data_IF_604216961138
#
_entry.id   IF_604216961138
#
_cell.length_a   1.000
_cell.length_b   1.000
_cell.length_c   1.000
_cell.angle_alpha   90.00
_cell.angle_beta   90.00
_cell.angle_gamma   90.00
#
_symmetry.space_group_name_H-M   'P 1'
#
loop_
_entity.id
_entity.type
_entity.pdbx_description
1 polymer ?
#
# COMPACT_ATOMS: atom_id res chain seq x y z
N UNK A 1 -13.37 -40.70 -34.83
CA UNK A 1 -11.86 -40.77 -34.64
C UNK A 1 -11.45 -40.01 -35.70
N UNK A 2 -10.19 -38.68 -35.17
CA UNK A 2 -9.41 -38.57 -34.17
C UNK A 2 -9.05 -37.09 -34.17
N UNK A 3 -9.27 -36.25 -33.10
CA UNK A 3 -8.79 -34.90 -32.69
C UNK A 3 -7.61 -34.05 -33.53
N UNK A 4 -7.66 -32.56 -33.88
CA UNK A 4 -7.46 -31.47 -32.74
C UNK A 4 -5.96 -31.32 -32.75
N UNK A 5 -5.67 -30.42 -33.40
CA UNK A 5 -4.32 -29.58 -33.07
C UNK A 5 -4.28 -27.75 -33.13
N UNK A 6 -5.21 -27.82 -31.59
CA UNK A 6 -5.37 -26.01 -31.76
C UNK A 6 -3.57 -25.33 -31.31
N UNK A 7 -3.63 -24.50 -32.45
CA UNK A 7 -2.39 -24.05 -32.22
C UNK A 7 -2.85 -22.26 -31.93
N UNK A 8 -2.42 -22.49 -30.44
CA UNK A 8 -2.74 -21.52 -29.33
C UNK A 8 -1.32 -20.27 -29.64
N UNK A 9 -1.63 -19.39 -30.01
CA UNK A 9 -0.69 -18.39 -30.10
C UNK A 9 -0.92 -17.97 -28.79
N UNK A 10 0.71 -18.53 -28.30
CA UNK A 10 0.53 -17.66 -27.08
C UNK A 10 1.42 -16.77 -27.19
N UNK A 11 1.32 -15.34 -26.92
CA UNK A 11 1.81 -14.29 -27.37
C UNK A 11 3.21 -14.16 -27.16
N UNK A 12 4.52 -13.85 -28.07
CA UNK A 12 5.73 -13.23 -28.03
C UNK A 12 5.75 -12.27 -27.12
N UNK A 13 5.94 -12.97 -25.95
CA UNK A 13 7.05 -12.17 -24.55
C UNK A 13 8.07 -12.00 -25.12
N UNK A 14 8.49 -10.74 -25.73
CA UNK A 14 10.00 -10.25 -25.68
C UNK A 14 11.41 -10.62 -24.90
N UNK A 15 12.06 -11.64 -25.04
CA UNK A 15 13.00 -11.28 -24.34
C UNK A 15 13.90 -10.01 -24.68
N UNK A 16 15.08 -9.92 -23.62
CA UNK A 16 15.64 -8.85 -24.37
C UNK A 16 17.04 -9.14 -24.98
N UNK A 17 16.87 -10.55 -25.42
CA UNK A 17 18.44 -11.12 -26.21
C UNK A 17 19.59 -11.03 -25.57
N UNK A 18 19.73 -10.29 -24.61
CA UNK A 18 20.94 -10.10 -24.03
C UNK A 18 20.98 -11.27 -22.82
N UNK A 19 22.30 -11.56 -22.75
CA UNK A 19 23.47 -12.91 -21.85
C UNK A 19 22.29 -12.32 -20.11
N UNK A 20 22.07 -12.91 -19.38
CA UNK A 20 21.18 -13.16 -17.95
C UNK A 20 22.76 -12.38 -17.26
N UNK A 21 23.84 -12.55 -17.28
CA UNK A 21 24.97 -11.99 -16.65
C UNK A 21 25.19 -10.46 -16.62
N UNK A 22 24.88 -10.22 -18.19
CA UNK A 22 24.45 -8.98 -18.32
C UNK A 22 23.30 -7.85 -17.75
N UNK A 23 22.25 -8.85 -17.79
CA UNK A 23 20.88 -8.16 -17.45
C UNK A 23 21.13 -8.12 -15.45
N UNK A 24 22.05 -9.35 -14.77
CA UNK A 24 22.39 -8.88 -13.48
C UNK A 24 23.53 -7.82 -13.04
N UNK A 25 24.25 -7.47 -14.41
CA UNK A 25 25.57 -6.70 -14.19
C UNK A 25 24.48 -5.16 -14.06
N UNK A 26 23.44 -5.12 -14.78
CA UNK A 26 23.10 -3.84 -15.46
C UNK A 26 22.44 -3.31 -13.81
N UNK A 27 21.80 -4.41 -12.94
CA UNK A 27 20.56 -3.88 -11.97
C UNK A 27 22.14 -4.23 -10.85
N UNK A 28 22.69 -4.49 -10.40
CA UNK A 28 23.72 -4.13 -9.67
C UNK A 28 24.29 -2.44 -9.60
N UNK A 29 24.99 -2.24 -11.14
CA UNK A 29 25.19 -0.83 -11.59
C UNK A 29 23.94 0.52 -11.33
N UNK A 30 22.97 -0.31 -11.44
CA UNK A 30 21.77 0.65 -10.93
C UNK A 30 21.89 0.76 -9.39
N UNK A 31 22.02 -0.51 -8.41
CA UNK A 31 21.96 -0.35 -7.04
C UNK A 31 23.15 0.78 -6.79
N UNK A 32 23.94 1.01 -7.39
CA UNK A 32 25.02 0.90 -6.88
C UNK A 32 24.88 2.65 -7.05
N UNK A 33 25.06 2.81 -8.34
CA UNK A 33 24.79 4.19 -8.56
C UNK A 33 23.43 5.06 -7.98
N UNK A 34 22.66 4.54 -7.44
CA UNK A 34 21.62 5.10 -6.98
C UNK A 34 21.51 5.86 -5.63
N UNK A 35 22.26 4.49 -4.89
CA UNK A 35 22.53 4.42 -3.41
C UNK A 35 22.75 5.75 -2.69
N UNK A 36 23.32 6.75 -3.34
CA UNK A 36 22.94 8.39 -2.79
C UNK A 36 22.27 9.18 -2.68
N UNK A 37 20.99 8.82 -3.94
CA UNK A 37 20.08 9.48 -4.84
C UNK A 37 18.88 8.97 -4.03
N UNK A 38 18.51 7.54 -3.88
CA UNK A 38 17.80 7.10 -4.14
C UNK A 38 17.69 5.57 -3.22
N UNK A 39 18.65 5.69 -1.52
CA UNK A 39 18.89 4.54 -0.93
C UNK A 39 17.89 3.73 -0.76
N UNK A 40 16.23 3.75 -0.41
CA UNK A 40 15.85 2.68 -0.25
C UNK A 40 15.03 1.96 -1.36
N UNK A 41 15.48 3.08 -2.44
CA UNK A 41 15.11 2.19 -4.14
C UNK A 41 16.31 1.02 -4.11
N UNK A 42 17.34 1.38 -3.79
CA UNK A 42 18.50 0.93 -4.24
C UNK A 42 18.32 -0.32 -2.88
N UNK A 43 18.25 -0.16 -2.09
CA UNK A 43 18.19 -1.58 -1.52
C UNK A 43 16.88 -2.41 -1.64
N UNK A 44 15.69 -1.65 -2.20
CA UNK A 44 14.58 -2.87 -2.62
C UNK A 44 15.00 -3.68 -3.81
N UNK A 45 15.52 -2.59 -4.26
CA UNK A 45 16.35 -3.07 -5.67
C UNK A 45 17.43 -4.24 -5.20
N UNK A 46 18.15 -3.95 -4.82
CA UNK A 46 19.03 -5.02 -3.98
C UNK A 46 18.75 -6.29 -3.52
N UNK A 47 17.46 -5.83 -2.96
CA UNK A 47 16.53 -7.31 -2.10
C UNK A 47 15.76 -8.09 -2.83
N UNK A 48 15.50 -7.31 -4.05
CA UNK A 48 15.07 -8.57 -5.41
C UNK A 48 16.27 -9.20 -6.00
N UNK A 49 17.39 -8.98 -5.79
CA UNK A 49 18.79 -9.43 -6.63
C UNK A 49 18.66 -10.98 -5.43
N UNK A 50 18.86 -10.40 -4.46
CA UNK A 50 19.92 -11.48 -2.84
C UNK A 50 18.75 -11.91 -1.80
N UNK A 51 17.65 -11.37 -1.64
CA UNK A 51 16.38 -11.70 -0.36
C UNK A 51 16.03 -12.60 -0.13
N UNK A 52 16.54 -13.53 -1.65
CA UNK A 52 15.70 -14.94 -1.47
C UNK A 52 13.91 -15.19 -1.91
N UNK A 53 13.70 -13.79 -2.28
CA UNK A 53 11.69 -13.62 -1.91
C UNK A 53 11.21 -13.64 -1.20
N UNK A 54 11.84 -13.69 0.10
CA UNK A 54 11.86 -13.32 1.34
C UNK A 54 10.97 -11.20 1.36
N UNK A 55 9.60 -11.61 2.20
CA UNK A 55 9.03 -10.61 2.39
C UNK A 55 10.07 -9.13 3.05
N UNK A 56 9.53 -7.98 2.64
CA UNK A 56 10.73 -6.89 3.02
C UNK A 56 9.40 -6.02 3.88
N UNK A 57 9.52 -5.46 5.42
CA UNK A 57 8.80 -4.60 5.64
C UNK A 57 9.39 -3.30 5.64
N UNK A 58 8.82 -2.24 5.16
CA UNK A 58 9.11 -0.84 5.18
C UNK A 58 8.55 0.10 6.28
N UNK A 59 9.82 0.98 6.56
CA UNK A 59 9.88 1.61 7.82
C UNK A 59 8.31 2.63 7.61
N UNK A 60 7.46 2.60 8.44
CA UNK A 60 5.95 3.64 8.36
C UNK A 60 6.35 5.08 8.63
N UNK A 61 7.38 5.19 8.93
CA UNK A 61 8.11 6.86 8.74
C UNK A 61 8.44 7.16 7.59
N UNK A 62 9.23 6.50 6.84
CA UNK A 62 9.75 6.59 5.54
C UNK A 62 8.24 6.63 4.48
N UNK A 63 7.39 5.65 4.76
CA UNK A 63 6.33 5.66 4.14
C UNK A 63 5.50 6.93 4.10
N UNK A 64 5.49 7.18 5.25
CA UNK A 64 4.59 8.54 5.93
C UNK A 64 5.14 9.93 5.48
N UNK A 65 6.53 9.90 4.99
CA UNK A 65 6.84 11.20 4.16
C UNK A 65 6.19 11.11 3.21
N UNK A 66 5.87 10.42 2.39
CA UNK A 66 5.53 10.84 0.64
C UNK A 66 4.05 11.40 1.27
N UNK A 67 3.47 12.14 0.05
CA UNK A 67 2.21 12.83 0.41
C UNK A 67 1.32 12.05 -0.04
N UNK A 68 1.06 11.04 -0.94
CA UNK A 68 0.38 9.88 -1.54
C UNK A 68 -0.28 9.17 -0.26
N UNK A 69 0.74 8.61 0.30
CA UNK A 69 0.70 8.10 0.75
C UNK A 69 -0.38 8.26 2.73
N UNK A 70 0.02 9.41 3.01
CA UNK A 70 -0.67 10.24 4.15
C UNK A 70 -1.96 10.90 3.08
N UNK A 71 -2.61 11.01 2.22
CA UNK A 71 -3.78 11.60 1.08
C UNK A 71 -4.68 9.86 1.22
N UNK A 72 -4.04 8.76 0.96
CA UNK A 72 -4.71 7.74 1.28
C UNK A 72 -5.11 7.00 2.54
N UNK A 73 -4.09 7.45 3.67
CA UNK A 73 -4.46 7.53 4.96
C UNK A 73 -5.63 7.95 5.52
N UNK A 74 -5.44 8.99 5.13
CA UNK A 74 -6.68 10.58 5.27
C UNK A 74 -7.81 10.09 4.56
N UNK A 75 -7.79 9.33 3.48
CA UNK A 75 -9.26 9.03 2.76
C UNK A 75 -9.92 7.77 3.49
N UNK A 76 -9.13 7.07 4.02
CA UNK A 76 -9.77 5.80 4.56
C UNK A 76 -10.27 6.38 5.95
N UNK A 77 -9.57 7.06 6.84
CA UNK A 77 -10.31 8.08 8.12
C UNK A 77 -11.59 8.75 7.56
N UNK A 78 -11.59 9.49 6.56
CA UNK A 78 -13.01 9.92 6.22
C UNK A 78 -13.65 9.10 5.93
N UNK A 79 -14.28 8.15 5.32
CA UNK A 79 -14.81 6.94 4.83
C UNK A 79 -15.65 6.79 6.47
N UNK A 80 -14.40 6.05 7.19
CA UNK A 80 -14.71 5.50 8.58
C UNK A 80 -15.56 6.46 9.12
N UNK A 81 -14.83 7.90 9.69
CA UNK A 81 -15.83 8.73 9.75
C UNK A 81 -17.42 8.97 9.66
N UNK A 82 -17.36 9.34 7.88
CA UNK A 82 -18.77 9.35 7.43
C UNK A 82 -19.70 8.39 7.47
N UNK A 83 -18.95 6.69 8.01
CA UNK A 83 -19.55 5.69 8.11
C UNK A 83 -20.38 5.40 9.86
N UNK A 84 -19.32 5.73 10.82
CA UNK A 84 -19.54 6.22 12.00
C UNK A 84 -20.65 7.03 12.30
N UNK A 85 -20.90 7.93 11.69
CA UNK A 85 -21.58 9.20 11.89
C UNK A 85 -22.89 8.68 11.58
N UNK A 86 -22.67 7.68 10.11
CA UNK A 86 -24.27 7.70 9.74
C UNK A 86 -24.54 6.36 10.78
N UNK A 87 -23.97 4.89 11.25
CA UNK A 87 -24.23 4.62 12.59
C UNK A 87 -25.22 4.97 13.91
N UNK A 88 -24.06 6.03 14.05
CA UNK A 88 -24.50 7.00 15.18
C UNK A 88 -26.19 7.53 15.30
N UNK A 89 -26.54 7.94 14.11
CA UNK A 89 -27.77 8.24 13.94
C UNK A 89 -28.93 7.36 14.21
N UNK A 90 -28.69 6.13 13.72
CA UNK A 90 -29.37 4.70 13.59
C UNK A 90 -29.47 4.29 15.09
N UNK A 91 -28.54 4.44 16.16
CA UNK A 91 -28.52 4.11 17.52
C UNK A 91 -29.91 5.34 18.49
N UNK A 92 -30.65 4.35 19.39
CA UNK A 92 -32.20 4.79 20.17
C UNK A 92 -30.75 4.71 21.48
N UNK A 93 -31.56 5.80 22.07
CA UNK A 93 -31.55 6.66 23.15
C UNK A 93 -30.94 5.15 24.44
N UNK A 94 -29.61 5.74 25.11
CA UNK A 94 -29.01 4.03 26.11
C UNK A 94 -28.38 2.98 25.12
N UNK A 95 -28.95 3.21 23.70
CA UNK A 95 -28.26 1.66 23.20
C UNK A 95 -26.99 1.89 22.99
N UNK A 96 -26.45 0.99 22.70
CA UNK A 96 -24.47 0.08 21.87
C UNK A 96 -24.70 -0.18 21.05
N UNK A 97 -24.29 -0.35 19.72
CA UNK A 97 -23.91 -1.31 18.81
C UNK A 97 -22.20 -1.71 18.72
N UNK A 98 -21.77 -2.59 17.93
CA UNK A 98 -20.39 -2.67 17.25
C UNK A 98 -20.32 -2.46 15.87
N UNK A 99 -19.60 -1.82 15.10
CA UNK A 99 -19.22 -1.69 13.82
C UNK A 99 -17.91 -2.43 13.52
N UNK A 100 -17.78 -3.22 12.68
CA UNK A 100 -16.69 -3.86 11.99
C UNK A 100 -16.69 -4.19 10.47
N UNK A 101 -15.67 -2.69 9.83
CA UNK A 101 -15.53 -2.66 8.28
C UNK A 101 -14.24 -2.09 8.04
N UNK A 102 -14.27 -2.26 6.80
CA UNK A 102 -12.45 -1.78 5.93
C UNK A 102 -12.96 -1.28 4.74
N UNK A 103 -11.75 -0.27 4.17
CA UNK A 103 -11.42 0.72 3.85
C UNK A 103 -10.30 0.87 2.94
N UNK A 104 -10.14 0.03 1.26
CA UNK A 104 -8.46 0.02 0.56
C UNK A 104 -8.78 1.26 -0.15
N UNK A 105 -7.43 1.50 0.16
CA UNK A 105 -7.15 2.90 -0.93
C UNK A 105 -5.83 2.23 -1.67
N UNK A 106 -6.06 2.50 -3.24
CA UNK A 106 -5.21 2.86 -4.19
C UNK A 106 -4.34 3.94 -3.95
N UNK A 107 -2.90 3.94 -4.09
CA UNK A 107 -1.81 4.66 -4.35
C UNK A 107 -1.01 4.82 -5.39
N UNK A 108 -0.87 5.71 -6.12
CA UNK A 108 0.26 5.72 -7.58
C UNK A 108 0.82 6.63 -6.82
N UNK A 109 2.37 6.49 -7.13
CA UNK A 109 3.38 7.21 -6.74
C UNK A 109 3.76 8.32 -7.55
N UNK A 110 4.01 9.30 -7.69
CA UNK A 110 4.26 10.49 -8.00
C UNK A 110 5.99 10.22 -8.97
N UNK A 111 5.59 10.35 -10.21
CA UNK A 111 7.13 10.33 -11.26
C UNK A 111 8.19 10.95 -10.53
N UNK A 112 9.20 10.37 -10.83
CA UNK A 112 10.69 11.23 -9.78
C UNK A 112 10.79 11.47 -8.33
N UNK A 113 10.12 10.97 -7.49
CA UNK A 113 9.74 10.12 -6.27
C UNK A 113 10.49 9.00 -6.22
N UNK A 114 11.46 8.96 -4.99
CA UNK A 114 11.76 7.57 -4.48
C UNK A 114 10.52 6.00 -4.29
N UNK A 115 9.35 6.66 -3.71
CA UNK A 115 8.42 5.96 -3.56
C UNK A 115 8.07 5.14 -5.14
N UNK A 116 8.39 6.30 -6.09
CA UNK A 116 7.73 6.01 -7.61
C UNK A 116 8.74 4.58 -8.15
N UNK A 117 10.12 4.61 -7.91
CA UNK A 117 10.74 3.41 -7.95
C UNK A 117 10.97 2.40 -7.08
N UNK A 118 10.28 2.45 -5.94
CA UNK A 118 10.19 1.50 -4.75
C UNK A 118 8.65 0.80 -5.10
N UNK A 119 7.84 1.43 -5.37
CA UNK A 119 6.30 0.99 -5.65
C UNK A 119 5.70 1.86 -6.19
N UNK A 120 5.43 1.85 -7.49
CA UNK A 120 4.56 2.88 -8.29
C UNK A 120 3.14 2.65 -8.26
N UNK A 121 2.11 1.37 -7.77
CA UNK A 121 1.29 1.51 -7.10
C UNK A 121 0.82 0.31 -5.98
N UNK A 122 0.14 1.04 -5.35
CA UNK A 122 0.26 0.22 -3.83
C UNK A 122 -1.12 -0.08 -3.45
N UNK A 123 -1.55 -0.79 -2.32
CA UNK A 123 -2.59 -1.21 -1.83
C UNK A 123 -2.50 -0.44 -0.25
N UNK A 124 -2.98 0.62 0.39
CA UNK A 124 -3.36 0.79 1.75
C UNK A 124 -4.67 0.05 2.53
N UNK A 125 -5.10 -0.64 2.40
CA UNK A 125 -6.18 -1.75 3.59
C UNK A 125 -6.03 -1.16 4.98
N UNK A 126 -7.12 -0.56 5.52
CA UNK A 126 -7.40 -0.25 7.07
C UNK A 126 -8.89 -1.29 7.31
N UNK A 127 -8.41 -1.70 8.73
CA UNK A 127 -9.87 -2.54 8.96
C UNK A 127 -9.99 -1.84 10.42
N UNK A 128 -11.45 -1.42 10.52
CA UNK A 128 -11.78 -0.85 11.62
C UNK A 128 -12.84 -1.74 12.27
N UNK A 129 -12.56 -1.80 13.90
CA UNK A 129 -13.41 -2.25 14.75
C UNK A 129 -13.95 -0.93 16.03
N UNK A 130 -15.35 -0.83 15.85
CA UNK A 130 -15.44 0.36 17.30
C UNK A 130 -16.87 -0.19 17.56
N UNK A 131 -16.98 0.64 18.69
CA UNK A 131 -17.92 0.38 19.64
C UNK A 131 -18.83 1.78 19.72
N UNK A 132 -20.10 1.95 19.50
CA UNK A 132 -21.11 2.97 19.31
C UNK A 132 -22.07 3.04 20.95
N UNK A 133 -21.71 4.26 21.79
CA UNK A 133 -22.77 4.07 23.23
C UNK A 133 -23.78 5.57 23.00
N UNK A 134 -24.86 5.50 22.91
CA UNK A 134 -25.67 6.39 22.88
C UNK A 134 -26.07 7.55 24.09
N UNK A 135 -25.19 8.03 24.80
CA UNK A 135 -26.55 8.48 26.34
C UNK A 135 -27.19 10.03 25.89
N UNK A 136 -28.41 10.17 25.45
CA UNK A 136 -29.08 11.22 25.12
C UNK A 136 -28.95 11.48 23.54
N UNK A 137 -28.85 12.96 23.56
CA UNK A 137 -28.73 13.52 22.07
C UNK A 137 -26.83 13.16 21.66
N UNK A 138 -26.15 12.58 22.53
CA UNK A 138 -24.83 12.38 22.15
C UNK A 138 -24.47 10.39 21.70
N UNK A 139 -23.50 10.71 20.81
CA UNK A 139 -23.08 8.70 21.02
C UNK A 139 -21.38 8.97 20.57
N UNK A 140 -21.50 8.66 22.14
CA UNK A 140 -19.57 8.08 22.02
C UNK A 140 -18.85 6.99 21.04
N UNK A 141 -17.71 7.17 20.73
CA UNK A 141 -17.40 6.41 19.62
C UNK A 141 -16.12 5.77 20.28
N UNK A 142 -15.44 4.85 20.48
CA UNK A 142 -14.12 4.31 20.63
C UNK A 142 -13.76 3.38 19.98
N UNK A 143 -12.67 2.76 19.33
CA UNK A 143 -12.27 1.64 18.23
C UNK A 143 -10.88 1.75 17.55
N UNK A 144 -10.49 0.83 17.55
CA UNK A 144 -9.26 0.48 16.43
C UNK A 144 -9.21 0.22 15.07
N UNK A 145 -8.22 0.82 14.27
CA UNK A 145 -8.07 0.13 12.75
C UNK A 145 -6.75 0.04 12.59
N UNK A 146 -6.56 -1.41 12.26
CA UNK A 146 -5.22 -1.83 11.47
C UNK A 146 -4.96 -2.05 10.15
N UNK A 147 -3.72 -0.86 9.73
CA UNK A 147 -3.59 -0.22 8.34
C UNK A 147 -2.21 -1.99 7.97
N UNK A 148 -2.60 -1.83 7.12
CA UNK A 148 -1.63 -2.73 5.97
C UNK A 148 -1.52 -2.13 4.48
N UNK A 149 -0.08 -1.33 4.47
CA UNK A 149 0.51 -0.94 2.95
C UNK A 149 1.03 -2.05 2.95
N UNK A 150 0.34 -2.71 1.27
CA UNK A 150 1.75 -3.51 0.48
C UNK A 150 1.37 -3.44 -1.08
N UNK A 151 2.86 -4.01 -1.13
CA UNK A 151 2.97 -3.91 -2.90
C UNK A 151 3.59 -5.07 -3.81
N UNK A 152 3.39 -5.68 -3.87
CA UNK A 152 4.31 -7.05 -4.69
C UNK A 152 5.41 -6.56 -5.20
N UNK A 153 6.79 -6.86 -5.28
CA UNK A 153 7.74 -6.29 -6.09
C UNK A 153 8.60 -7.36 -6.96
N UNK A 154 8.05 -7.25 -7.99
CA UNK A 154 8.05 -8.28 -9.37
C UNK A 154 8.63 -7.50 -10.41
N UNK A 155 9.14 -6.21 -10.36
CA UNK A 155 9.24 -5.69 -11.98
C UNK A 155 8.26 -5.90 -13.10
N UNK A 156 7.11 -5.98 -12.99
CA UNK A 156 6.11 -6.13 -14.08
C UNK A 156 5.05 -5.33 -14.58
N UNK A 157 5.69 -4.14 -13.86
CA UNK A 157 4.16 -3.13 -14.24
C UNK A 157 4.89 -1.95 -15.42
N UNK A 158 4.10 -2.07 -16.33
CA UNK A 158 4.63 -1.16 -17.51
C UNK A 158 5.36 -1.75 -18.74
N UNK A 159 5.72 -1.10 -19.46
CA UNK A 159 6.79 -1.60 -20.92
C UNK A 159 8.18 -1.18 -20.71
N UNK A 160 8.75 -0.08 -19.67
CA UNK A 160 9.90 0.20 -19.43
C UNK A 160 9.83 1.48 -17.99
N UNK A 161 11.26 1.23 -17.59
CA UNK A 161 11.32 2.57 -16.27
C UNK A 161 12.20 3.19 -16.63
N UNK A 162 12.46 4.75 -16.78
CA UNK A 162 13.54 5.90 -16.52
C UNK A 162 13.95 5.28 -15.61
N UNK A 163 15.40 5.41 -16.25
CA UNK A 163 16.40 4.93 -14.18
C UNK A 163 17.28 6.14 -14.88
N UNK A 164 17.62 7.26 -14.20
CA UNK A 164 18.88 7.99 -14.51
C UNK A 164 20.07 7.37 -14.30
N UNK A 165 20.99 7.77 -14.89
CA UNK A 165 22.27 7.40 -16.04
C UNK A 165 21.79 5.67 -16.47
N UNK A 166 20.94 5.19 -16.94
CA UNK A 166 20.86 3.99 -17.28
C UNK A 166 19.39 3.96 -18.80
N UNK A 167 18.91 5.21 -18.64
CA UNK A 167 18.25 5.56 -19.61
C UNK A 167 16.23 4.48 -19.25
N UNK A 168 16.31 4.10 -20.35
CA UNK A 168 14.66 3.08 -20.23
C UNK A 168 15.10 1.60 -20.25
N UNK A 169 14.98 1.17 -19.07
CA UNK A 169 15.25 -0.23 -18.81
C UNK A 169 13.87 -0.82 -19.15
N UNK A 170 13.86 -1.81 -19.65
CA UNK A 170 12.63 -2.93 -20.13
C UNK A 170 12.16 -3.44 -18.91
N UNK A 171 10.82 -3.42 -18.65
CA UNK A 171 10.50 -4.78 -17.76
C UNK A 171 10.68 -5.90 -17.80
N UNK A 172 10.60 -6.48 -19.07
CA UNK A 172 11.03 -7.90 -18.98
C UNK A 172 12.52 -8.59 -18.78
N UNK A 173 12.98 -7.50 -18.58
CA UNK A 173 14.96 -7.22 -17.74
C UNK A 173 14.44 -8.07 -16.33
N UNK A 174 13.51 -7.99 -15.32
CA UNK A 174 13.53 -8.21 -14.35
C UNK A 174 12.51 -9.48 -14.74
N UNK A 175 11.61 -9.86 -15.09
CA UNK A 175 11.22 -11.47 -15.60
C UNK A 175 12.12 -12.03 -16.03
N UNK A 176 13.21 -11.80 -16.68
CA UNK A 176 14.63 -12.73 -17.16
C UNK A 176 15.04 -13.17 -16.07
N UNK A 177 15.78 -12.31 -15.17
CA UNK A 177 16.62 -12.44 -13.94
C UNK A 177 15.67 -13.76 -13.38
N UNK A 178 14.32 -13.52 -13.18
CA UNK A 178 12.94 -14.42 -12.07
C UNK A 178 13.17 -15.39 -12.78
N UNK A 179 13.47 -15.46 -13.93
CA UNK A 179 12.97 -17.17 -14.79
C UNK A 179 14.18 -17.92 -14.76
N UNK A 180 15.93 -17.30 -14.59
CA UNK A 180 16.93 -17.28 -14.46
C UNK A 180 17.04 -17.74 -12.95
N UNK A 181 16.55 -17.39 -12.16
CA UNK A 181 16.89 -17.47 -10.49
C UNK A 181 18.00 -16.73 -10.06
N UNK A 182 18.16 -15.28 -11.10
CA UNK A 182 19.14 -14.59 -10.50
C UNK A 182 18.53 -13.23 -9.51
N UNK A 183 16.83 -13.66 -10.03
CA UNK A 183 16.21 -12.53 -8.42
C UNK A 183 14.98 -13.22 -8.58
N UNK A 184 14.54 -12.64 -7.30
CA UNK A 184 12.96 -12.86 -7.07
C UNK A 184 12.41 -12.24 -6.46
N UNK A 185 10.71 -12.17 -6.88
CA UNK A 185 9.89 -11.69 -6.69
C UNK A 185 9.46 -11.27 -4.94
N UNK A 186 8.97 -10.40 -3.83
CA UNK A 186 8.95 -10.25 -2.80
C UNK A 186 7.75 -9.23 -2.38
N UNK A 187 6.87 -9.54 -1.40
CA UNK A 187 6.35 -9.07 -0.78
C UNK A 187 6.95 -7.33 0.11
N UNK A 188 6.50 -6.38 -0.36
CA UNK A 188 7.07 -5.50 0.01
C UNK A 188 5.74 -4.99 1.21
N UNK A 189 5.64 -4.90 2.52
CA UNK A 189 4.60 -4.66 3.79
C UNK A 189 4.90 -3.77 4.68
N UNK A 190 4.11 -2.53 5.26
CA UNK A 190 3.85 -1.80 6.69
C UNK A 190 3.02 -1.68 7.30
N UNK A 191 3.13 -2.08 8.42
CA UNK A 191 1.41 -2.25 9.24
C UNK A 191 1.47 -1.68 10.82
N UNK A 192 0.60 -1.07 10.75
CA UNK A 192 0.36 -0.08 12.30
C UNK A 192 -1.39 -0.36 12.91
N UNK A 193 -1.00 0.56 14.00
CA UNK A 193 -2.49 0.25 14.20
C UNK A 193 -2.80 2.11 14.87
N UNK A 194 -4.05 2.49 14.69
CA UNK A 194 -4.32 3.80 14.87
C UNK A 194 -5.63 3.13 16.09
N UNK A 195 -5.83 4.58 17.13
CA UNK A 195 -7.33 4.39 17.61
C UNK A 195 -7.75 5.58 17.45
N UNK A 196 -9.33 5.41 16.69
CA UNK A 196 -10.38 6.24 16.53
C UNK A 196 -10.60 6.49 18.58
N UNK A 197 -11.27 7.93 18.98
CA UNK A 197 -12.15 8.06 19.91
C UNK A 197 -12.66 9.34 19.01
N UNK A 198 -14.53 9.56 19.82
CA UNK A 198 -14.89 10.71 19.27
C UNK A 198 -16.34 10.80 19.27
N UNK A 199 -17.10 12.02 19.46
CA UNK A 199 -18.09 12.71 19.90
C UNK A 199 -19.42 12.73 18.25
N UNK A 200 -20.20 12.11 18.46
CA UNK A 200 -21.63 12.67 17.23
C UNK A 200 -22.83 13.09 18.04
N UNK A 201 -22.76 14.20 17.51
CA UNK A 201 -24.58 14.70 18.68
C UNK A 201 -25.11 15.34 17.44
N UNK A 202 -26.40 15.17 17.81
CA UNK A 202 -27.50 15.13 16.41
C UNK A 202 -27.66 16.58 16.46
N UNK A 203 -28.10 17.08 15.11
CA UNK A 203 -28.27 18.45 15.15
C UNK A 203 -29.92 18.45 15.26
N UNK A 204 -30.28 19.92 16.22
CA UNK A 204 -31.72 19.98 15.68
C UNK A 204 -31.92 21.23 14.48
N UNK A 205 -33.26 21.19 13.82
CA UNK A 205 -33.05 21.55 13.20
C UNK A 205 -33.20 23.22 13.00
N UNK A 206 -32.97 24.29 12.55
CA UNK A 206 -32.03 24.02 11.03
C UNK A 206 -30.86 23.48 11.09
N UNK A 207 -30.26 23.07 12.08
CA UNK A 207 -28.64 22.75 12.26
C UNK A 207 -28.23 21.15 12.28
N UNK A 208 -27.13 21.06 11.04
CA UNK A 208 -26.61 20.18 11.13
C UNK A 208 -25.60 19.30 12.08
N UNK A 209 -26.25 18.28 12.17
CA UNK A 209 -25.60 17.17 13.93
C UNK A 209 -24.14 17.38 13.35
N UNK A 210 -23.04 17.42 14.67
CA UNK A 210 -21.80 17.90 14.47
C UNK A 210 -21.31 16.04 14.84
N UNK A 211 -20.12 15.98 14.29
CA UNK A 211 -19.18 14.59 14.51
C UNK A 211 -17.33 15.35 14.82
N UNK A 212 -16.88 15.03 15.36
CA UNK A 212 -15.60 14.49 16.03
C UNK A 212 -14.89 13.93 16.33
N UNK A 213 -13.86 13.40 15.78
CA UNK A 213 -13.05 12.22 15.93
C UNK A 213 -11.71 13.29 16.01
N UNK A 214 -10.86 11.69 16.65
CA UNK A 214 -9.57 12.46 17.44
C UNK A 214 -9.00 10.82 16.63
N UNK A 215 -7.93 10.69 16.01
CA UNK A 215 -7.19 9.96 15.98
C UNK A 215 -5.49 9.65 16.36
N UNK A 216 -5.42 8.27 17.11
CA UNK A 216 -3.90 8.83 17.92
C UNK A 216 -3.16 6.95 17.11
N UNK A 217 -2.05 7.45 17.04
CA UNK A 217 -0.84 5.76 16.54
C UNK A 217 -0.75 5.49 18.00
N UNK A 218 -0.87 3.97 18.13
CA UNK A 218 -0.93 3.35 18.64
C UNK A 218 1.07 3.27 18.96
N UNK A 219 1.19 3.55 19.62
CA UNK A 219 2.80 3.24 20.15
C UNK A 219 3.11 1.99 20.06
N UNK A 220 3.96 1.29 19.31
CA UNK A 220 3.94 0.25 19.26
C UNK A 220 5.34 -0.34 20.68
N UNK A 221 4.98 -0.96 21.68
CA UNK A 221 5.46 -1.47 22.59
C UNK A 221 7.71 -1.71 22.31
N UNK A 222 8.17 -1.35 22.39
CA UNK A 222 9.65 -1.28 22.28
C UNK A 222 10.05 -3.13 23.00
N UNK A 223 9.86 -3.93 22.11
CA UNK A 223 10.27 -5.17 22.75
C UNK A 223 11.72 -5.23 22.48
#
# INVERSE_FOLDING_TARGET
MTMLLRGFIRGFRSRTGRPVPELAALFRSIVTQSRDTYPMAADVLDHFMDGAGASRTLSRRWLRSFKVIKKAERKNHRRFEKQLAREARLLDDGASTWLRDHWDAAINAFIGTELFYVSRMSLLRSQGSFVLTRAGAEVQVSGTVRHHWFDPYDWDRGRWVFIPRHGFVPISVGRELVESDEARNFLMESRHVQTLTGTCRDGRWPRRGRARFEWSLVKAART
#
